data_IF_585415059911
#
_entry.id   IF_585415059911
#
_cell.length_a   1.000
_cell.length_b   1.000
_cell.length_c   1.000
_cell.angle_alpha   90.00
_cell.angle_beta   90.00
_cell.angle_gamma   90.00
#
_symmetry.space_group_name_H-M   'P 1'
#
loop_
_entity.id
_entity.type
_entity.pdbx_description
1 polymer ?
#
# COMPACT_ATOMS: atom_id res chain seq x y z
N UNK A 1 30.25 16.71 30.45
CA UNK A 1 28.53 16.49 30.39
C UNK A 1 28.16 15.44 31.01
N UNK A 2 27.47 15.06 31.94
CA UNK A 2 27.46 13.89 32.80
C UNK A 2 26.40 12.96 32.18
N UNK A 3 26.24 11.64 32.48
CA UNK A 3 25.78 10.44 31.44
C UNK A 3 24.73 10.82 31.91
N UNK A 4 23.57 11.71 32.84
CA UNK A 4 22.28 11.60 33.13
C UNK A 4 21.90 12.67 32.25
N UNK A 5 22.82 13.85 31.57
CA UNK A 5 22.16 14.90 31.58
C UNK A 5 21.58 14.42 29.70
N UNK A 6 22.71 13.81 29.49
CA UNK A 6 22.77 13.01 27.80
C UNK A 6 21.25 12.29 27.97
N UNK A 7 21.03 11.10 28.21
CA UNK A 7 20.05 10.21 29.05
C UNK A 7 18.54 10.79 28.81
N UNK A 8 18.54 12.41 29.83
CA UNK A 8 17.37 13.87 30.18
C UNK A 8 16.99 14.09 28.47
N UNK A 9 17.86 14.43 27.88
CA UNK A 9 17.84 14.88 26.82
C UNK A 9 17.23 13.81 25.51
N UNK A 10 17.45 12.78 25.93
CA UNK A 10 16.81 11.77 24.60
C UNK A 10 15.83 11.61 25.56
N UNK A 11 15.24 11.44 26.35
CA UNK A 11 13.96 10.81 26.62
C UNK A 11 13.01 11.96 26.47
N UNK A 12 13.10 13.33 26.27
CA UNK A 12 12.57 14.50 25.93
C UNK A 12 12.51 14.77 24.43
N UNK A 13 13.38 14.12 23.92
CA UNK A 13 13.73 14.01 22.52
C UNK A 13 12.55 13.24 22.02
N UNK A 14 12.92 11.83 22.52
CA UNK A 14 11.60 10.48 22.29
C UNK A 14 10.15 11.00 22.59
N UNK A 15 9.72 11.40 23.64
CA UNK A 15 8.86 12.06 24.39
C UNK A 15 8.23 13.08 23.19
N UNK A 16 9.08 14.28 22.77
CA UNK A 16 8.33 15.01 21.65
C UNK A 16 7.90 14.55 20.35
N UNK A 17 9.07 13.15 20.16
CA UNK A 17 8.81 12.84 18.76
C UNK A 17 6.97 12.08 18.41
N UNK A 18 7.20 11.38 19.67
CA UNK A 18 5.82 10.38 20.09
C UNK A 18 4.84 11.18 20.16
N UNK A 19 5.15 12.60 20.91
CA UNK A 19 3.69 13.50 20.85
C UNK A 19 3.16 14.03 19.83
N UNK A 20 4.40 14.23 18.95
CA UNK A 20 3.78 14.88 17.26
C UNK A 20 3.25 13.89 16.57
N UNK A 21 4.36 12.86 16.29
CA UNK A 21 3.37 11.83 15.48
C UNK A 21 2.01 11.52 15.99
N UNK A 22 1.38 11.48 17.59
CA UNK A 22 -0.01 11.20 17.88
C UNK A 22 -0.53 12.65 17.59
N UNK A 23 -0.05 13.99 18.09
CA UNK A 23 -1.00 14.86 17.57
C UNK A 23 -1.09 14.99 15.51
N UNK A 24 -0.26 14.69 15.27
CA UNK A 24 0.03 14.91 13.87
C UNK A 24 -1.21 13.83 13.22
N UNK A 25 -1.15 12.19 13.82
CA UNK A 25 -2.74 11.10 13.47
C UNK A 25 -3.69 11.40 13.71
N UNK A 26 -3.58 12.64 14.54
CA UNK A 26 -4.95 13.03 15.19
C UNK A 26 -5.41 14.19 14.48
N UNK A 27 -4.44 14.91 13.95
CA UNK A 27 -5.15 16.52 12.76
C UNK A 27 -5.71 15.37 11.70
N UNK A 28 -4.85 14.35 10.86
CA UNK A 28 -5.02 13.34 10.08
C UNK A 28 -6.45 13.04 10.01
N UNK A 29 -6.72 12.22 11.17
CA UNK A 29 -8.13 11.79 11.32
C UNK A 29 -9.13 12.74 11.47
N UNK A 30 -8.78 14.15 12.40
CA UNK A 30 -9.78 14.85 12.54
C UNK A 30 -9.95 15.68 11.05
N UNK A 31 -9.17 15.94 9.97
CA UNK A 31 -9.36 16.06 8.82
C UNK A 31 -10.49 15.47 7.94
N UNK A 32 -9.57 13.97 8.01
CA UNK A 32 -10.40 13.19 7.16
C UNK A 32 -12.25 13.13 7.89
N UNK A 33 -12.11 12.94 9.02
CA UNK A 33 -13.95 13.16 9.68
C UNK A 33 -14.24 14.52 8.86
N UNK A 34 -13.41 15.59 9.19
CA UNK A 34 -13.92 16.50 8.56
C UNK A 34 -14.64 17.00 6.78
N UNK A 35 -13.66 15.95 6.54
CA UNK A 35 -14.09 15.66 5.16
C UNK A 35 -15.27 14.60 4.55
N UNK A 36 -15.12 14.13 5.64
CA UNK A 36 -16.10 12.47 5.12
C UNK A 36 -17.56 13.63 5.40
N UNK A 37 -17.64 14.46 6.90
CA UNK A 37 -18.50 15.23 6.96
C UNK A 37 -18.99 16.02 5.75
N UNK A 38 -18.33 16.70 5.61
CA UNK A 38 -18.86 17.69 4.43
C UNK A 38 -19.21 17.49 3.26
N UNK A 39 -18.24 16.22 2.51
CA UNK A 39 -18.88 15.53 1.63
C UNK A 39 -20.58 15.01 1.96
N UNK A 40 -20.66 14.53 3.22
CA UNK A 40 -21.98 14.20 3.25
C UNK A 40 -22.56 14.88 2.92
N UNK A 41 -22.73 15.72 3.75
CA UNK A 41 -24.19 16.72 3.89
C UNK A 41 -24.29 17.92 2.20
N UNK A 42 -23.26 18.11 1.39
CA UNK A 42 -22.61 18.67 0.15
C UNK A 42 -22.54 17.60 -1.39
N UNK A 43 -22.26 16.70 -0.95
CA UNK A 43 -22.49 16.16 -2.28
C UNK A 43 -23.43 15.28 -2.67
N UNK A 44 -24.45 14.89 -3.42
CA UNK A 44 -25.39 13.91 -3.74
C UNK A 44 -24.84 12.58 -4.01
N UNK A 45 -23.64 12.57 -4.18
CA UNK A 45 -23.78 11.27 -4.75
C UNK A 45 -22.98 10.52 -3.53
N UNK A 46 -22.32 11.35 -2.32
CA UNK A 46 -21.74 10.64 -1.39
C UNK A 46 -22.22 9.35 -0.68
N UNK A 47 -23.25 9.79 -0.60
CA UNK A 47 -24.20 8.44 0.00
C UNK A 47 -24.81 7.15 -0.98
N UNK A 48 -24.62 7.16 -2.28
CA UNK A 48 -25.16 6.73 -3.49
C UNK A 48 -24.78 4.92 -2.61
N UNK A 49 -25.53 3.79 -3.36
CA UNK A 49 -24.91 2.87 -2.93
C UNK A 49 -23.74 2.25 -4.20
N UNK A 50 -22.83 2.99 -4.63
CA UNK A 50 -21.97 3.03 -5.32
C UNK A 50 -20.72 3.37 -4.69
N UNK A 51 -21.07 5.11 -4.06
CA UNK A 51 -19.81 5.57 -3.62
C UNK A 51 -19.37 4.49 -2.63
N UNK A 52 -19.78 4.49 -1.81
CA UNK A 52 -19.12 3.58 -0.63
C UNK A 52 -18.41 2.50 -0.67
N UNK A 53 -19.19 1.60 -1.43
CA UNK A 53 -18.17 0.39 -1.34
C UNK A 53 -17.23 0.78 -3.00
N UNK A 54 -17.50 1.92 -3.65
CA UNK A 54 -15.93 2.19 -4.30
C UNK A 54 -15.00 2.74 -3.85
N UNK A 55 -15.28 3.23 -2.94
CA UNK A 55 -14.21 3.81 -1.60
C UNK A 55 -13.69 3.20 -1.30
N UNK A 56 -14.42 1.61 -0.62
CA UNK A 56 -14.48 1.03 0.31
C UNK A 56 -13.00 -0.33 -0.50
N UNK A 57 -13.47 -0.38 -1.99
CA UNK A 57 -12.95 -1.25 -2.37
C UNK A 57 -10.98 -0.40 -3.27
N UNK A 58 -11.67 1.05 -3.60
CA UNK A 58 -10.04 1.32 -3.36
C UNK A 58 -9.08 1.19 -2.30
N UNK A 59 -9.43 1.50 -1.08
CA UNK A 59 -8.28 1.14 0.44
C UNK A 59 -8.63 -0.31 0.34
N UNK A 60 -9.21 -1.01 -0.13
CA UNK A 60 -8.76 -2.95 0.20
C UNK A 60 -7.77 -3.07 -0.63
N UNK A 61 -7.82 -2.56 -2.01
CA UNK A 61 -6.84 -2.51 -2.73
C UNK A 61 -5.24 -2.24 -2.32
N UNK A 62 -5.10 -1.11 -1.82
CA UNK A 62 -3.84 -0.64 -1.30
C UNK A 62 -3.83 -1.35 0.41
N UNK A 63 -4.51 -1.85 1.24
CA UNK A 63 -4.29 -2.47 2.10
C UNK A 63 -3.97 -3.53 1.95
N UNK A 64 -4.55 -4.35 1.08
CA UNK A 64 -3.83 -6.00 0.35
C UNK A 64 -2.50 -5.63 -0.04
N UNK A 65 -1.98 -4.99 -0.40
CA UNK A 65 -0.56 -4.51 -1.11
C UNK A 65 0.18 -4.23 -0.10
N UNK A 66 -0.10 -3.66 0.69
CA UNK A 66 0.45 -3.45 2.14
C UNK A 66 0.81 -4.27 3.00
N UNK A 67 0.30 -5.18 3.30
CA UNK A 67 0.11 -6.89 3.72
C UNK A 67 1.38 -7.51 2.73
N UNK A 68 1.44 -7.46 1.63
CA UNK A 68 2.51 -8.28 0.52
C UNK A 68 3.72 -7.27 1.01
N UNK A 69 3.86 -6.33 0.50
CA UNK A 69 5.07 -5.37 1.19
C UNK A 69 5.60 -5.66 2.64
N UNK A 70 4.80 -5.75 3.39
CA UNK A 70 5.16 -6.18 4.99
C UNK A 70 6.80 -7.16 4.84
N UNK A 71 5.94 -7.95 3.98
CA UNK A 71 6.49 -9.18 3.72
C UNK A 71 8.17 -8.99 2.98
N UNK A 72 8.18 -8.26 1.89
CA UNK A 72 9.84 -7.15 1.17
C UNK A 72 9.96 -6.73 2.36
N UNK A 73 9.79 -5.70 3.47
CA UNK A 73 10.03 -4.33 4.37
C UNK A 73 10.74 -5.57 5.46
N UNK A 74 10.43 -6.64 5.98
CA UNK A 74 11.15 -7.39 6.75
C UNK A 74 12.48 -7.93 6.20
N UNK A 75 12.40 -8.29 5.15
CA UNK A 75 13.70 -8.66 4.36
C UNK A 75 14.68 -7.37 4.06
N UNK A 76 13.80 -6.62 4.54
CA UNK A 76 15.38 -5.42 4.22
C UNK A 76 14.91 -4.81 2.52
N UNK A 77 14.44 -5.37 1.71
CA UNK A 77 13.92 -5.13 0.50
C UNK A 77 13.22 -3.91 0.35
N UNK A 78 13.22 -3.18 -0.88
CA UNK A 78 11.99 -2.25 -1.25
C UNK A 78 11.81 -2.91 -2.80
N UNK A 79 10.37 -2.53 -2.59
CA UNK A 79 9.94 -3.16 -3.81
C UNK A 79 9.35 -2.07 -4.77
N UNK A 80 9.63 -1.42 -5.81
CA UNK A 80 9.47 -0.60 -6.21
C UNK A 80 8.41 -0.92 -7.61
N UNK A 81 8.47 -2.08 -7.67
CA UNK A 81 7.46 -2.60 -9.08
C UNK A 81 5.86 -2.78 -8.34
N UNK A 82 5.59 -3.05 -7.43
CA UNK A 82 4.24 -2.76 -7.06
C UNK A 82 3.35 -2.43 -7.63
N UNK A 83 3.25 -0.93 -7.98
CA UNK A 83 2.47 0.17 -9.05
C UNK A 83 2.35 -0.31 -10.13
N UNK A 84 3.51 -1.09 -11.00
CA UNK A 84 4.03 -1.23 -12.49
C UNK A 84 2.82 -2.53 -12.40
N UNK A 85 3.43 -3.88 -11.33
CA UNK A 85 2.57 -4.97 -11.38
C UNK A 85 1.45 -4.93 -11.28
N UNK A 86 0.44 -3.60 -10.60
CA UNK A 86 -1.01 -3.61 -10.45
C UNK A 86 -1.65 -3.40 -11.53
N UNK A 87 -0.97 -1.87 -12.20
CA UNK A 87 -1.09 -1.40 -13.35
C UNK A 87 -1.02 -2.75 -14.35
N UNK A 88 0.00 -3.39 -14.90
CA UNK A 88 -0.04 -4.28 -15.90
C UNK A 88 -1.18 -5.59 -15.28
N UNK A 89 -1.47 -5.80 -13.94
CA UNK A 89 -2.46 -6.96 -14.13
C UNK A 89 -3.96 -6.35 -14.15
N UNK A 90 -4.08 -4.84 -13.76
CA UNK A 90 -5.08 -4.65 -14.04
C UNK A 90 -5.77 -4.25 -15.87
N UNK A 91 -4.77 -3.77 -16.71
CA UNK A 91 -4.57 -3.90 -17.94
C UNK A 91 -5.13 -5.31 -18.52
N UNK A 92 -4.60 -6.41 -18.03
CA UNK A 92 -4.17 -7.17 -18.24
C UNK A 92 -5.14 -8.64 -18.01
N UNK A 93 -6.21 -8.10 -16.76
CA UNK A 93 -7.79 -8.64 -16.21
C UNK A 93 -8.95 -7.52 -17.26
N UNK A 94 -8.83 -6.65 -17.58
CA UNK A 94 -9.60 -5.87 -18.69
C UNK A 94 -9.42 -5.73 -20.21
N UNK A 95 -8.08 -6.73 -20.49
CA UNK A 95 -8.05 -7.11 -21.75
C UNK A 95 -8.76 -9.22 -22.18
N UNK A 96 -8.83 -9.52 -21.08
CA UNK A 96 -9.33 -10.70 -20.61
C UNK A 96 -10.97 -10.76 -20.78
N UNK A 97 -11.66 -9.95 -20.06
CA UNK A 97 -12.89 -9.13 -19.84
C UNK A 97 -13.40 -8.98 -21.14
N UNK A 98 -12.43 -8.22 -22.07
CA UNK A 98 -13.03 -7.82 -23.18
C UNK A 98 -13.25 -9.01 -23.95
N UNK A 99 -12.07 -9.85 -24.29
CA UNK A 99 -12.30 -10.95 -24.98
C UNK A 99 -13.18 -12.54 -24.56
N UNK A 100 -14.26 -12.21 -23.60
CA UNK A 100 -15.25 -12.65 -22.93
C UNK A 100 -14.82 -14.07 -22.02
N UNK A 101 -13.16 -13.94 -21.68
CA UNK A 101 -13.29 -14.78 -20.68
C UNK A 101 -14.00 -14.61 -19.48
N UNK A 102 -14.40 -16.15 -18.87
CA UNK A 102 -15.22 -15.98 -17.85
C UNK A 102 -13.97 -15.54 -16.69
N UNK A 103 -14.81 -15.32 -15.80
CA UNK A 103 -14.35 -14.65 -14.29
C UNK A 103 -12.95 -15.36 -13.46
N UNK A 104 -13.75 -16.68 -13.58
CA UNK A 104 -12.76 -17.40 -12.80
C UNK A 104 -11.18 -17.33 -13.51
N UNK A 105 -11.40 -17.40 -14.64
CA UNK A 105 -9.77 -17.85 -15.56
C UNK A 105 -9.30 -16.24 -15.74
N UNK A 106 -10.03 -15.47 -15.56
CA UNK A 106 -9.39 -13.98 -15.57
C UNK A 106 -8.48 -13.63 -14.06
N UNK A 107 -9.37 -14.33 -12.99
CA UNK A 107 -8.65 -14.44 -11.60
C UNK A 107 -7.06 -15.48 -11.88
N UNK A 108 -7.37 -16.13 -11.75
CA UNK A 108 -6.62 -17.40 -12.08
C UNK A 108 -5.50 -16.77 -13.26
N UNK A 109 -5.19 -16.67 -14.27
CA UNK A 109 -4.14 -15.59 -15.55
C UNK A 109 -3.40 -14.60 -14.88
N UNK A 110 -4.13 -13.71 -14.15
CA UNK A 110 -4.03 -12.23 -13.71
C UNK A 110 -2.88 -12.73 -12.76
N UNK A 111 -3.36 -13.80 -11.35
CA UNK A 111 -2.89 -14.06 -10.01
C UNK A 111 -1.03 -15.02 -11.28
N UNK A 112 -1.55 -15.94 -11.86
CA UNK A 112 -0.59 -16.55 -12.20
C UNK A 112 0.50 -15.52 -12.91
N UNK A 113 0.28 -14.23 -13.81
CA UNK A 113 1.08 -13.01 -13.92
C UNK A 113 1.71 -12.76 -13.11
N UNK A 114 1.29 -12.47 -11.99
CA UNK A 114 1.67 -11.85 -10.75
C UNK A 114 2.86 -12.79 -9.74
N UNK A 115 2.81 -14.21 -9.79
CA UNK A 115 3.18 -14.74 -9.18
C UNK A 115 4.55 -14.99 -10.12
N UNK A 116 4.25 -15.31 -11.31
CA UNK A 116 5.17 -15.12 -11.85
C UNK A 116 6.43 -13.96 -11.95
N UNK A 117 5.53 -13.41 -12.24
CA UNK A 117 6.98 -11.57 -11.77
C UNK A 117 7.18 -11.61 -10.31
N UNK A 118 6.94 -11.95 -9.48
CA UNK A 118 7.60 -12.16 -7.93
C UNK A 118 8.33 -13.38 -8.09
N UNK A 119 8.36 -14.68 -8.52
CA UNK A 119 9.73 -15.59 -8.86
C UNK A 119 10.20 -15.26 -9.73
N UNK A 120 10.62 -14.18 -10.62
CA UNK A 120 11.37 -13.90 -11.59
C UNK A 120 12.39 -12.51 -10.54
N UNK A 121 11.28 -11.87 -9.72
CA UNK A 121 12.09 -10.89 -8.61
C UNK A 121 12.83 -11.61 -7.57
N UNK A 122 12.41 -13.09 -6.87
CA UNK A 122 13.27 -13.68 -6.08
C UNK A 122 14.27 -14.31 -6.38
N UNK A 123 14.05 -15.11 -8.38
CA UNK A 123 15.29 -15.08 -8.81
C UNK A 123 16.38 -14.50 -8.77
N UNK A 124 16.23 -13.56 -9.02
CA UNK A 124 17.18 -12.35 -9.33
C UNK A 124 17.38 -11.62 -8.14
N UNK A 125 16.89 -11.94 -6.68
CA UNK A 125 17.57 -11.07 -5.63
C UNK A 125 18.30 -12.39 -5.09
N UNK A 126 17.82 -13.84 -4.91
CA UNK A 126 18.36 -14.82 -4.26
C UNK A 126 19.37 -15.55 -4.86
N UNK A 127 19.69 -16.00 -6.39
CA UNK A 127 20.13 -16.72 -7.09
C UNK A 127 21.34 -15.20 -7.56
N UNK A 128 20.97 -14.32 -8.41
CA UNK A 128 21.97 -13.52 -8.75
C UNK A 128 22.87 -12.43 -8.02
N UNK A 129 22.19 -11.89 -6.92
CA UNK A 129 22.82 -11.08 -5.54
C UNK A 129 22.61 -10.26 -6.17
N UNK A 130 21.31 -9.45 -6.79
CA UNK A 130 20.83 -8.23 -7.17
C UNK A 130 20.39 -7.76 -5.63
N UNK A 131 20.72 -6.36 -5.63
CA UNK A 131 20.12 -5.51 -4.75
C UNK A 131 18.37 -5.25 -5.30
N UNK A 132 17.40 -5.93 -4.00
CA UNK A 132 16.30 -5.42 -4.60
C UNK A 132 15.65 -4.25 -5.39
N UNK A 133 15.90 -3.50 -5.22
CA UNK A 133 15.26 -1.98 -5.63
C UNK A 133 15.87 -1.89 -6.95
N UNK A 134 16.86 -2.54 -7.89
CA UNK A 134 17.59 -2.64 -8.99
C UNK A 134 16.51 -3.92 -9.83
N UNK A 135 16.17 -4.71 -9.21
CA UNK A 135 15.39 -6.47 -9.53
C UNK A 135 14.37 -5.90 -9.60
N UNK A 136 13.62 -5.05 -9.04
CA UNK A 136 12.28 -4.65 -9.25
C UNK A 136 11.96 -3.47 -9.77
N UNK A 137 12.97 -2.43 -10.58
CA UNK A 137 12.69 -0.83 -10.87
C UNK A 137 11.99 -1.27 -12.43
#
# INVERSE_FOLDING_TARGET
MSVEATEALEIAATKRRARFAVLFNLTLLILLALLWVTLAFTTKTFWTPINIPNLLRQGAMISILAIGETFVIITAGIDLSVGAVVAFSTVVAALLFTHNYPIFAVVLITLGIGFMIGLFHAFGITSLGLPPFIMTL
#
